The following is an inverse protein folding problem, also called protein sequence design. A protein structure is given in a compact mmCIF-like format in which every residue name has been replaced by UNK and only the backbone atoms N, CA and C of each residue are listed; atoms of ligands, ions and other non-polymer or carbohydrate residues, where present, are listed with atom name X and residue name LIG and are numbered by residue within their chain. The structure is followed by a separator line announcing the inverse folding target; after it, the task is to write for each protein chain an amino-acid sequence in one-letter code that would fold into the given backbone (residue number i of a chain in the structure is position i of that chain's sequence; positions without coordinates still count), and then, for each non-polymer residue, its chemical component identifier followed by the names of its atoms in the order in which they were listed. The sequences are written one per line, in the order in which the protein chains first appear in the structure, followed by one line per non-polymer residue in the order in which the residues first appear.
data_IF_212743709822
#
_entry.id   IF_212743709822
#
_cell.length_a   1.000
_cell.length_b   1.000
_cell.length_c   1.000
_cell.angle_alpha   90.00
_cell.angle_beta   90.00
_cell.angle_gamma   90.00
#
_symmetry.space_group_name_H-M   'P 1'
#
loop_
_entity.id
_entity.type
_entity.pdbx_description
1 polymer ?
#
# COMPACT_ATOMS: atom_id res chain seq x y z
N UNK A 1 -28.23 -34.04 41.15
CA UNK A 1 -28.73 -34.19 40.21
C UNK A 1 -29.12 -32.86 39.99
N UNK A 2 -27.95 -32.04 38.95
CA UNK A 2 -27.38 -30.68 38.11
C UNK A 2 -27.14 -31.13 37.33
N UNK A 3 -27.66 -31.22 36.16
CA UNK A 3 -27.85 -30.89 34.13
C UNK A 3 -26.93 -29.22 33.92
N UNK A 4 -26.38 -29.58 32.58
CA UNK A 4 -25.64 -28.48 31.91
C UNK A 4 -24.65 -28.24 32.01
N UNK A 5 -23.87 -28.11 30.90
CA UNK A 5 -23.81 -27.83 29.98
C UNK A 5 -22.31 -27.96 28.71
N UNK A 6 -22.39 -28.99 27.83
CA UNK A 6 -20.89 -28.99 27.41
C UNK A 6 -21.14 -28.19 26.19
N UNK A 7 -20.16 -26.99 26.01
CA UNK A 7 -20.07 -26.30 25.03
C UNK A 7 -19.24 -26.49 23.72
N UNK A 8 -19.15 -27.72 22.87
CA UNK A 8 -18.74 -27.72 22.02
C UNK A 8 -18.53 -26.50 21.03
N UNK A 9 -17.25 -25.91 21.35
CA UNK A 9 -16.61 -24.70 20.47
C UNK A 9 -16.43 -26.05 19.02
N UNK A 10 -17.09 -25.73 17.99
CA UNK A 10 -16.72 -25.50 16.76
C UNK A 10 -15.97 -24.91 15.87
N UNK A 11 -14.83 -25.26 16.25
CA UNK A 11 -14.01 -24.86 15.19
C UNK A 11 -13.39 -24.35 13.47
N UNK A 12 -15.12 -23.54 13.33
CA UNK A 12 -15.04 -23.76 11.72
C UNK A 12 -13.62 -22.95 11.21
N UNK A 13 -13.21 -24.35 10.59
CA UNK A 13 -12.10 -24.12 9.38
C UNK A 13 -12.41 -23.54 8.31
N UNK A 14 -12.38 -21.74 8.53
CA UNK A 14 -12.67 -20.78 7.75
C UNK A 14 -11.63 -21.32 6.38
N UNK A 15 -11.90 -22.32 5.52
CA UNK A 15 -11.67 -23.20 4.24
C UNK A 15 -10.87 -21.76 3.16
N UNK A 16 -9.58 -21.61 3.15
CA UNK A 16 -9.48 -20.51 2.00
C UNK A 16 -9.82 -21.14 0.94
N UNK A 17 -10.70 -20.31 0.14
CA UNK A 17 -10.79 -21.14 -1.11
C UNK A 17 -9.38 -20.67 -1.93
N UNK A 18 -8.04 -21.36 -1.65
CA UNK A 18 -7.38 -21.04 -2.24
C UNK A 18 -7.42 -21.08 -4.27
N UNK A 19 -7.55 -19.69 -4.36
CA UNK A 19 -7.63 -19.69 -5.97
C UNK A 19 -5.76 -19.93 -6.70
N UNK A 20 -5.33 -21.19 -7.30
CA UNK A 20 -4.35 -21.58 -7.69
C UNK A 20 -4.07 -20.29 -8.46
N UNK A 21 -2.70 -19.64 -7.91
CA UNK A 21 -2.10 -18.90 -8.62
C UNK A 21 -1.07 -19.83 -9.15
N UNK A 22 -0.79 -20.20 -10.42
CA UNK A 22 0.15 -20.82 -11.38
C UNK A 22 1.63 -20.78 -10.42
N UNK A 23 1.77 -21.79 -9.88
CA UNK A 23 3.38 -22.40 -9.00
C UNK A 23 4.27 -21.61 -9.98
N UNK A 24 5.29 -20.88 -9.64
CA UNK A 24 6.59 -20.27 -10.72
C UNK A 24 7.41 -21.47 -10.34
N UNK A 25 8.09 -22.30 -11.39
CA UNK A 25 9.05 -23.40 -11.32
C UNK A 25 10.43 -22.07 -10.60
N UNK A 26 11.11 -23.60 -9.48
CA UNK A 26 12.07 -23.38 -8.82
C UNK A 26 12.87 -22.27 -9.82
N UNK A 27 13.39 -22.33 -11.07
CA UNK A 27 14.21 -21.77 -12.23
C UNK A 27 13.35 -20.33 -12.85
N UNK A 28 12.37 -20.30 -12.21
CA UNK A 28 11.59 -18.62 -12.34
C UNK A 28 11.78 -17.93 -11.22
N UNK A 29 11.83 -18.76 -9.71
CA UNK A 29 11.86 -17.81 -8.89
C UNK A 29 13.45 -17.67 -8.75
N UNK A 30 14.48 -18.53 -9.12
CA UNK A 30 15.55 -18.15 -9.17
C UNK A 30 16.30 -16.90 -9.55
N UNK A 31 15.50 -17.04 -10.97
CA UNK A 31 16.14 -15.84 -11.63
C UNK A 31 14.85 -14.52 -11.33
N UNK A 32 14.13 -14.72 -10.81
CA UNK A 32 13.52 -13.21 -10.29
C UNK A 32 14.25 -13.05 -8.79
N UNK A 33 14.74 -13.90 -7.87
CA UNK A 33 15.53 -13.87 -6.48
C UNK A 33 16.85 -13.51 -7.24
N UNK A 34 17.37 -13.59 -8.32
CA UNK A 34 18.81 -12.82 -9.01
C UNK A 34 18.28 -11.31 -9.23
N UNK A 35 17.02 -10.80 -9.29
CA UNK A 35 16.65 -9.27 -9.66
C UNK A 35 17.46 -8.15 -8.46
N UNK A 36 18.20 -7.53 -9.03
CA UNK A 36 19.09 -6.52 -7.86
C UNK A 36 17.90 -5.75 -7.52
N UNK A 37 16.98 -5.21 -6.38
CA UNK A 37 15.94 -4.34 -6.13
C UNK A 37 16.15 -4.31 -4.45
N UNK A 38 17.27 -3.52 -4.18
CA UNK A 38 17.59 -3.07 -3.47
C UNK A 38 16.61 -2.51 -2.16
N UNK A 39 16.29 -2.32 -1.19
CA UNK A 39 15.29 -2.51 -0.13
C UNK A 39 14.05 -3.17 -0.30
N UNK A 40 13.74 -4.14 -1.14
CA UNK A 40 12.72 -4.73 -0.93
C UNK A 40 13.04 -6.42 -1.34
N UNK A 41 12.23 -7.33 -1.03
CA UNK A 41 12.07 -8.86 -0.99
C UNK A 41 11.04 -9.30 -1.95
N UNK A 42 10.66 -10.07 -3.19
CA UNK A 42 10.03 -10.76 -3.28
C UNK A 42 9.38 -11.68 -2.42
N UNK A 43 8.12 -12.00 -1.97
CA UNK A 43 8.10 -13.05 -0.86
C UNK A 43 6.92 -14.02 -1.78
N UNK A 44 7.46 -14.67 -2.39
CA UNK A 44 6.55 -16.20 -3.02
C UNK A 44 5.74 -16.95 -2.32
N UNK A 45 6.21 -17.02 -0.99
CA UNK A 45 5.45 -17.65 -0.41
C UNK A 45 3.82 -17.14 0.35
N UNK A 46 3.82 -15.95 0.13
CA UNK A 46 2.89 -15.02 1.14
C UNK A 46 2.29 -14.12 -0.77
N UNK A 47 3.29 -14.68 -1.55
CA UNK A 47 2.82 -13.73 -2.87
C UNK A 47 2.40 -12.05 -2.76
N UNK A 48 3.73 -11.69 -1.96
CA UNK A 48 3.87 -10.23 -1.48
C UNK A 48 5.27 -9.81 -1.55
N UNK A 49 5.22 -8.33 -1.90
CA UNK A 49 6.39 -7.73 -1.81
C UNK A 49 6.47 -6.75 -0.27
N UNK A 50 7.94 -7.34 0.05
CA UNK A 50 8.37 -7.26 1.31
C UNK A 50 9.32 -5.85 1.13
N UNK A 51 8.79 -4.25 1.91
CA UNK A 51 9.93 -3.64 1.89
C UNK A 51 9.99 -2.96 2.88
N UNK A 52 11.85 -3.23 2.80
CA UNK A 52 12.35 -2.52 4.64
C UNK A 52 12.42 -1.58 4.52
N UNK A 53 12.19 -0.93 5.71
CA UNK A 53 11.18 0.74 6.55
C UNK A 53 12.09 0.42 7.68
N UNK A 54 11.55 1.73 8.37
CA UNK A 54 11.89 2.31 9.67
C UNK A 54 10.79 3.41 10.40
N UNK A 55 10.36 2.91 11.47
CA UNK A 55 9.65 4.05 11.91
C UNK A 55 10.34 5.69 12.05
N UNK A 56 9.44 6.28 11.41
CA UNK A 56 10.03 8.21 11.54
C UNK A 56 9.42 8.88 12.14
N UNK A 57 7.90 8.13 12.42
CA UNK A 57 7.12 8.91 13.43
C UNK A 57 6.12 8.12 14.17
N UNK A 58 6.52 8.86 15.33
CA UNK A 58 5.53 8.10 16.62
C UNK A 58 3.77 9.09 16.59
N UNK A 59 4.30 10.49 16.58
CA UNK A 59 2.77 11.47 16.66
C UNK A 59 2.97 12.25 15.79
N UNK A 60 1.55 12.74 15.42
CA UNK A 60 1.28 13.54 14.45
C UNK A 60 0.37 13.48 13.38
N UNK A 61 -0.06 14.23 12.62
CA UNK A 61 -1.47 14.39 11.63
C UNK A 61 -0.63 13.54 10.33
N UNK A 62 -1.02 13.11 9.27
CA UNK A 62 -0.37 11.81 9.03
C UNK A 62 -0.88 12.35 6.89
N UNK A 63 0.00 12.82 6.14
CA UNK A 63 -0.22 12.76 5.04
C UNK A 63 0.29 11.24 4.23
N UNK A 64 0.74 10.70 4.70
CA UNK A 64 1.61 9.39 4.34
C UNK A 64 1.71 7.99 5.32
N UNK A 65 1.67 7.03 5.11
CA UNK A 65 2.01 5.77 5.35
C UNK A 65 3.66 5.55 5.38
N UNK A 66 4.12 5.39 3.95
CA UNK A 66 5.26 5.52 3.67
C UNK A 66 5.80 6.52 2.70
N UNK A 67 7.28 7.07 3.44
CA UNK A 67 7.79 7.56 2.12
C UNK A 67 9.23 7.25 2.06
N UNK A 68 9.47 7.93 0.78
CA UNK A 68 11.57 7.78 0.85
C UNK A 68 12.06 8.30 2.07
N UNK A 69 13.07 8.09 2.23
CA UNK A 69 14.10 8.68 3.52
C UNK A 69 14.62 10.09 2.53
N UNK A 70 14.93 10.92 3.67
CA UNK A 70 15.39 11.91 3.26
C UNK A 70 13.96 12.90 2.53
N UNK A 71 12.74 13.10 3.06
CA UNK A 71 11.68 13.29 2.40
C UNK A 71 10.61 14.27 3.07
N UNK A 72 9.67 13.32 3.42
CA UNK A 72 8.56 13.54 3.98
C UNK A 72 8.48 13.02 5.73
N UNK A 73 9.07 12.32 6.17
CA UNK A 73 9.43 12.00 7.62
C UNK A 73 8.79 13.06 8.85
N UNK A 74 8.47 13.80 8.70
CA UNK A 74 7.84 14.65 9.44
C UNK A 74 6.12 14.29 9.87
N UNK A 75 5.66 13.48 8.30
CA UNK A 75 4.54 13.43 7.85
C UNK A 75 4.18 11.96 7.83
N UNK A 76 5.38 11.22 7.79
CA UNK A 76 4.70 9.78 7.17
C UNK A 76 5.40 8.88 8.58
N UNK A 77 4.36 7.57 8.91
CA UNK A 77 4.73 6.98 9.71
C UNK A 77 5.66 6.24 9.69
N UNK A 78 6.23 5.66 8.45
CA UNK A 78 7.74 4.92 8.09
C UNK A 78 8.20 5.32 7.20
N UNK A 79 9.47 5.60 6.93
CA UNK A 79 10.73 5.89 5.96
C UNK A 79 11.22 4.91 5.08
N UNK A 80 11.84 4.40 4.09
CA UNK A 80 12.51 3.72 3.36
C UNK A 80 13.35 4.10 2.44
N UNK A 81 14.57 3.36 2.36
CA UNK A 81 16.06 3.52 1.32
C UNK A 81 15.61 2.88 0.33
N UNK A 82 14.28 1.96 0.19
CA UNK A 82 13.65 1.28 -1.23
C UNK A 82 13.29 2.38 -2.34
N UNK A 83 13.74 2.10 -3.20
CA UNK A 83 13.68 3.48 -4.43
C UNK A 83 12.44 2.91 -5.06
N UNK A 84 11.23 3.91 -5.43
CA UNK A 84 9.60 3.64 -5.14
C UNK A 84 9.56 2.87 -6.69
N UNK A 85 10.70 3.42 -7.38
CA UNK A 85 11.12 2.29 -9.21
C UNK A 85 10.99 1.21 -8.59
N UNK A 86 11.79 0.64 -7.37
CA UNK A 86 12.03 -0.97 -7.23
C UNK A 86 10.19 -1.70 -7.12
N UNK A 87 9.74 -0.78 -5.87
CA UNK A 87 8.66 -1.13 -5.24
C UNK A 87 7.61 -1.30 -6.56
N UNK A 88 7.27 -0.08 -7.28
CA UNK A 88 6.52 -0.36 -8.44
C UNK A 88 7.08 -1.73 -9.35
N UNK A 89 8.33 -2.06 -9.37
CA UNK A 89 8.40 -3.12 -10.27
C UNK A 89 8.15 -4.15 -9.86
N UNK A 90 8.48 -4.64 -8.74
CA UNK A 90 8.53 -5.62 -7.74
C UNK A 90 6.20 -5.89 -7.88
N UNK A 91 5.73 -5.05 -7.26
CA UNK A 91 4.44 -5.19 -7.79
C UNK A 91 3.57 -5.57 -8.95
N UNK A 92 4.10 -5.41 -10.21
CA UNK A 92 4.35 -5.83 -11.60
C UNK A 92 4.75 -7.08 -11.62
N UNK A 93 5.87 -7.53 -11.14
CA UNK A 93 6.71 -8.69 -11.34
C UNK A 93 5.07 -10.01 -10.49
N UNK A 94 4.47 -9.14 -8.98
CA UNK A 94 3.76 -10.21 -8.29
C UNK A 94 2.28 -10.07 -9.26
N UNK A 95 2.18 -9.25 -10.29
CA UNK A 95 1.00 -9.52 -11.23
C UNK A 95 0.22 -8.64 -11.05
N UNK A 96 0.36 -6.96 -10.48
CA UNK A 96 -0.80 -6.10 -9.94
C UNK A 96 -0.52 -5.30 -11.53
N UNK A 97 -1.56 -4.20 -12.00
CA UNK A 97 -1.80 -3.22 -12.45
C UNK A 97 -1.67 -2.15 -11.63
N UNK A 98 -0.74 -1.21 -12.41
CA UNK A 98 -0.65 0.60 -12.34
C UNK A 98 -2.08 1.48 -12.85
N UNK A 99 -2.57 1.83 -12.57
CA UNK A 99 -3.34 2.57 -13.07
C UNK A 99 -3.46 4.16 -12.97
N UNK A 100 -4.00 5.03 -12.59
CA UNK A 100 -3.64 6.32 -12.37
C UNK A 100 -3.47 7.12 -10.72
N UNK A 101 -2.92 8.09 -10.85
CA UNK A 101 -3.87 8.50 -9.69
C UNK A 101 -4.59 9.82 -9.88
N UNK A 102 -5.17 10.12 -9.11
CA UNK A 102 -6.48 11.43 -9.25
C UNK A 102 -5.48 12.65 -9.87
N UNK A 103 -6.33 12.77 -10.22
CA UNK A 103 -5.90 14.19 -11.25
C UNK A 103 -7.08 14.73 -11.90
N UNK A 104 -6.80 16.41 -12.67
CA UNK A 104 -7.68 16.82 -13.29
C UNK A 104 -7.51 16.71 -14.80
N UNK A 105 -8.36 16.48 -15.70
CA UNK A 105 -8.03 16.32 -17.03
C UNK A 105 -8.93 17.43 -17.74
N UNK A 106 -8.88 18.18 -18.79
CA UNK A 106 -9.09 19.18 -19.88
C UNK A 106 -10.04 18.32 -20.66
N UNK A 107 -11.64 18.46 -20.81
CA UNK A 107 -12.12 18.06 -21.66
C UNK A 107 -12.50 18.00 -22.95
N UNK A 108 -12.64 19.72 -23.04
CA UNK A 108 -12.52 20.20 -24.34
C UNK A 108 -11.38 21.29 -24.74
N UNK A 109 -11.13 21.49 -25.61
CA UNK A 109 -9.85 22.36 -25.71
C UNK A 109 -10.50 23.92 -26.10
N UNK A 110 -11.93 24.15 -26.43
CA UNK A 110 -12.74 25.11 -26.93
C UNK A 110 -13.32 25.87 -25.65
N UNK A 111 -13.54 24.92 -24.74
CA UNK A 111 -14.53 25.55 -23.45
C UNK A 111 -13.18 24.54 -22.22
N UNK A 112 -13.05 25.10 -21.75
CA UNK A 112 -11.48 24.54 -21.01
C UNK A 112 -12.68 23.89 -19.44
N UNK A 113 -13.33 22.75 -19.77
CA UNK A 113 -14.06 21.94 -18.50
C UNK A 113 -13.14 21.33 -17.96
N UNK A 114 -12.42 21.39 -16.95
CA UNK A 114 -11.54 20.27 -15.78
C UNK A 114 -12.66 19.55 -15.28
N UNK A 115 -12.41 18.25 -15.90
CA UNK A 115 -12.94 16.91 -14.83
C UNK A 115 -12.21 16.40 -13.80
N UNK A 116 -12.30 16.00 -12.78
CA UNK A 116 -12.14 15.25 -11.93
C UNK A 116 -11.75 13.56 -12.61
N UNK A 117 -10.90 13.17 -12.17
CA UNK A 117 -10.37 11.55 -12.29
C UNK A 117 -10.10 11.04 -11.05
N UNK A 118 -10.42 9.73 -11.07
CA UNK A 118 -10.68 9.30 -9.63
C UNK A 118 -9.30 8.25 -9.95
N UNK A 119 -8.51 7.78 -8.66
CA UNK A 119 -7.16 7.43 -8.87
C UNK A 119 -8.05 5.76 -9.53
N UNK A 120 -6.93 4.94 -9.95
CA UNK A 120 -7.59 3.56 -10.71
C UNK A 120 -5.96 2.63 -10.44
N UNK A 121 -6.18 1.61 -10.55
CA UNK A 121 -5.62 0.38 -10.29
C UNK A 121 -6.03 -1.00 -9.37
N UNK A 122 -4.88 -1.42 -9.55
CA UNK A 122 -5.27 -3.33 -8.68
C UNK A 122 -5.28 -2.36 -7.01
N UNK A 123 -6.05 -3.13 -6.01
CA UNK A 123 -6.10 -2.98 -4.67
C UNK A 123 -4.60 -3.58 -3.96
N UNK A 124 -4.60 -3.15 -3.26
CA UNK A 124 -2.96 -3.71 -2.59
C UNK A 124 -3.25 -3.83 -1.05
N UNK A 125 -3.27 -4.59 -0.39
CA UNK A 125 -3.37 -4.72 1.03
C UNK A 125 -2.03 -4.23 1.79
N UNK A 126 -1.63 -3.73 2.78
CA UNK A 126 -1.11 -3.10 3.34
C UNK A 126 -0.65 -3.63 4.43
N UNK A 127 0.27 -4.01 5.33
CA UNK A 127 0.79 -4.56 6.89
C UNK A 127 2.13 -4.02 7.36
N UNK A 128 1.85 -3.98 8.76
CA UNK A 128 3.29 -4.16 8.80
C UNK A 128 3.60 -5.07 9.33
N UNK A 129 4.81 -6.04 9.42
CA UNK A 129 5.54 -7.00 10.30
C UNK A 129 6.81 -6.80 10.60
N UNK A 130 6.59 -6.76 12.21
CA UNK A 130 8.21 -6.66 12.85
C UNK A 130 8.16 -7.55 14.47
N UNK A 131 9.32 -7.70 14.17
CA UNK A 131 9.29 -8.69 16.48
C UNK A 131 8.73 -7.79 16.71
N UNK A 132 7.87 -8.94 17.55
CA UNK A 132 7.38 -8.01 18.99
C UNK A 132 8.39 -8.59 19.98
N UNK A 133 8.26 -8.36 21.56
CA UNK A 133 8.52 -8.34 22.49
C UNK A 133 9.43 -9.74 23.23
N UNK A 134 8.56 -10.78 22.42
CA UNK A 134 9.11 -12.45 22.27
C UNK A 134 9.73 -12.41 21.30
N UNK A 135 10.12 -11.72 20.54
CA UNK A 135 11.24 -11.99 18.96
C UNK A 135 10.52 -12.75 18.27
N UNK A 136 9.06 -13.27 18.23
CA UNK A 136 8.17 -13.61 17.02
C UNK A 136 7.96 -12.28 15.85
N UNK A 137 8.03 -12.99 14.69
CA UNK A 137 7.67 -11.71 13.80
C UNK A 137 5.92 -11.48 13.73
N UNK A 138 5.42 -10.70 13.84
CA UNK A 138 4.00 -11.13 13.67
C UNK A 138 3.43 -9.66 12.38
N UNK A 139 2.68 -10.17 11.89
CA UNK A 139 1.93 -9.00 10.98
C UNK A 139 0.59 -8.60 11.03
N UNK A 140 0.64 -7.37 11.14
CA UNK A 140 -0.32 -6.06 11.75
C UNK A 140 -1.05 -5.23 10.39
N UNK A 141 -2.42 -5.59 10.35
CA UNK A 141 -3.03 -4.53 9.19
C UNK A 141 -2.84 -3.07 9.61
N UNK A 142 -2.06 -2.43 8.89
CA UNK A 142 -2.16 -1.20 8.72
C UNK A 142 -2.60 0.11 9.30
N UNK A 143 -3.95 -0.43 9.43
CA UNK A 143 -5.13 0.45 10.49
C UNK A 143 -4.93 0.48 11.72
N UNK A 144 -4.27 -0.89 12.31
CA UNK A 144 -3.69 -0.73 13.64
C UNK A 144 -2.99 0.65 14.08
N UNK A 145 -2.44 1.08 12.92
CA UNK A 145 -1.28 2.32 13.23
C UNK A 145 -2.00 3.73 13.01
N UNK A 146 -3.32 3.55 12.24
CA UNK A 146 -3.56 4.91 11.92
C UNK A 146 -5.38 4.94 12.83
N UNK A 147 -5.45 6.19 13.45
CA UNK A 147 -6.51 6.41 13.71
C UNK A 147 -7.41 8.33 13.27
N UNK A 148 -8.71 8.22 13.56
CA UNK A 148 -8.84 9.87 13.02
C UNK A 148 -8.20 10.75 14.18
N UNK A 149 -8.06 11.92 13.61
CA UNK A 149 -8.28 13.06 14.57
C UNK A 149 -9.38 13.72 14.56
N UNK A 150 -9.16 13.94 16.30
CA UNK A 150 -10.52 13.78 16.96
C UNK A 150 -11.30 15.66 16.19
N UNK A 151 -12.39 15.61 16.03
CA UNK A 151 -13.30 16.70 15.46
C UNK A 151 -12.88 18.09 16.49
N UNK A 152 -12.15 19.24 16.29
CA UNK A 152 -11.54 19.47 17.17
C UNK A 152 -13.40 20.93 17.57
N UNK A 153 -14.45 20.91 17.30
CA UNK A 153 -15.47 21.83 17.04
C UNK A 153 -16.40 20.73 17.88
N UNK A 154 -17.06 21.00 18.99
CA UNK A 154 -18.42 20.35 19.34
C UNK A 154 -19.34 20.83 18.12
N UNK A 155 -20.06 20.00 17.35
CA UNK A 155 -21.48 20.05 16.72
C UNK A 155 -21.01 18.92 15.87
N UNK A 156 -21.31 18.09 15.64
CA UNK A 156 -22.56 17.24 15.04
C UNK A 156 -22.12 15.74 15.40
N UNK A 157 -23.39 15.20 15.82
CA UNK A 157 -22.96 13.33 16.99
C UNK A 157 -23.22 12.95 15.02
N UNK A 158 -22.05 12.39 14.35
CA UNK A 158 -21.76 11.61 13.35
C UNK A 158 -21.67 10.52 14.05
N UNK A 159 -22.80 9.45 14.10
CA UNK A 159 -22.80 8.27 14.53
C UNK A 159 -21.60 7.62 13.70
N UNK A 160 -21.00 6.60 14.13
CA UNK A 160 -19.73 5.95 13.09
C UNK A 160 -18.60 6.44 13.12
N UNK A 161 -17.46 5.78 13.53
CA UNK A 161 -16.01 5.96 13.60
C UNK A 161 -15.34 5.02 12.48
N UNK A 162 -15.31 6.33 11.01
CA UNK A 162 -14.59 6.00 9.85
C UNK A 162 -13.49 5.02 10.40
N UNK A 163 -13.08 3.77 9.54
CA UNK A 163 -12.41 2.92 10.35
C UNK A 163 -11.22 2.94 9.01
N UNK A 164 -10.11 3.15 9.39
CA UNK A 164 -8.89 3.63 8.52
C UNK A 164 -8.92 2.40 7.22
N UNK A 165 -8.66 2.55 6.10
CA UNK A 165 -9.02 1.26 5.33
C UNK A 165 -7.59 0.28 4.95
N UNK A 166 -7.25 -1.03 5.06
CA UNK A 166 -6.06 -1.78 5.13
C UNK A 166 -5.53 -1.60 3.59
N UNK A 167 -6.20 -1.21 2.38
CA UNK A 167 -6.00 -1.21 0.88
C UNK A 167 -5.92 0.55 0.37
N UNK A 168 -4.88 0.21 -0.51
CA UNK A 168 -4.50 1.04 -1.24
C UNK A 168 -4.97 1.07 -2.75
N UNK A 169 -4.89 1.74 -3.96
CA UNK A 169 -5.03 1.46 -4.84
C UNK A 169 -3.62 2.03 -5.83
N UNK A 170 -3.28 0.92 -6.47
CA UNK A 170 -1.60 0.82 -7.06
C UNK A 170 -1.77 2.05 -7.94
N UNK A 171 -1.76 3.23 -7.97
CA UNK A 171 -1.72 4.21 -9.11
C UNK A 171 -0.71 4.51 -9.55
N UNK A 172 0.42 4.19 -9.47
CA UNK A 172 1.72 3.81 -10.15
C UNK A 172 2.70 5.29 -10.62
N UNK A 173 2.04 6.30 -10.13
CA UNK A 173 2.72 7.66 -10.55
C UNK A 173 2.71 7.92 -11.70
N UNK A 174 3.58 8.59 -12.20
CA UNK A 174 3.77 9.25 -13.80
C UNK A 174 5.20 9.20 -13.78
N UNK A 175 5.45 8.86 -15.04
CA UNK A 175 6.55 8.80 -16.25
C UNK A 175 6.80 9.86 -16.83
N UNK A 176 7.27 10.66 -16.36
CA UNK A 176 7.44 12.49 -17.13
C UNK A 176 8.71 12.19 -17.82
N UNK A 177 8.91 13.52 -18.89
CA UNK A 177 9.83 13.60 -19.59
C UNK A 177 10.49 14.71 -19.11
N UNK A 178 11.78 14.54 -18.48
CA UNK A 178 13.21 14.73 -17.59
C UNK A 178 14.36 16.14 -18.88
N UNK A 179 15.21 16.54 -18.21
CA UNK A 179 15.99 17.14 -19.04
C UNK A 179 16.81 16.54 -20.14
N UNK A 180 16.77 16.89 -21.59
CA UNK A 180 17.73 16.32 -22.75
C UNK A 180 16.43 15.56 -22.76
N UNK A 181 15.69 15.08 -22.60
CA UNK A 181 14.69 13.89 -23.34
C UNK A 181 15.13 12.45 -22.13
N UNK A 182 15.50 12.36 -20.71
CA UNK A 182 15.19 11.46 -19.86
C UNK A 182 14.37 11.43 -19.63
N UNK A 183 14.02 10.06 -18.79
CA UNK A 183 12.37 9.43 -18.52
C UNK A 183 12.57 10.27 -16.90
N UNK A 184 11.34 10.42 -16.09
CA UNK A 184 11.64 11.00 -14.59
C UNK A 184 10.33 10.16 -14.24
N UNK A 185 10.50 9.84 -13.41
CA UNK A 185 9.14 8.52 -12.41
C UNK A 185 9.13 9.56 -11.27
N UNK A 186 7.94 10.45 -11.43
CA UNK A 186 7.64 11.33 -10.38
C UNK A 186 7.89 10.61 -8.81
N UNK A 187 7.20 9.63 -8.39
CA UNK A 187 7.41 9.19 -6.98
C UNK A 187 8.84 9.21 -6.53
N UNK A 188 9.70 8.73 -7.61
CA UNK A 188 11.39 9.04 -7.24
C UNK A 188 11.78 10.02 -6.58
N UNK A 189 11.06 11.12 -6.99
CA UNK A 189 11.79 12.85 -6.85
C UNK A 189 10.59 13.09 -5.77
N UNK A 190 9.61 12.51 -5.67
CA UNK A 190 8.69 12.85 -4.57
C UNK A 190 8.70 12.31 -2.95
N UNK A 191 8.89 11.01 -3.27
CA UNK A 191 9.39 10.04 -2.23
C UNK A 191 7.42 9.84 -1.57
N UNK A 192 6.64 9.95 -2.60
CA UNK A 192 5.01 9.65 -2.13
C UNK A 192 4.83 8.28 -2.50
N UNK A 193 5.32 7.33 -1.05
CA UNK A 193 5.70 5.81 -1.51
C UNK A 193 3.82 5.61 -1.63
N UNK A 194 3.48 5.49 -0.24
CA UNK A 194 2.41 5.09 0.45
C UNK A 194 1.49 6.97 1.10
N UNK A 195 0.64 6.90 0.54
CA UNK A 195 -0.12 8.45 1.18
C UNK A 195 -2.07 8.08 0.92
N UNK A 196 -1.83 8.80 2.73
CA UNK A 196 -3.01 9.06 2.70
C UNK A 196 -3.75 10.17 2.32
N UNK A 197 -3.31 11.25 1.65
CA UNK A 197 -3.84 12.75 1.46
C UNK A 197 -3.47 12.48 -0.29
N UNK A 198 -4.18 13.24 -1.09
CA UNK A 198 -4.04 13.23 -2.88
C UNK A 198 -3.13 14.66 -3.24
N UNK A 199 -1.80 13.88 -3.72
CA UNK A 199 -0.78 14.77 -4.45
C UNK A 199 -0.81 14.91 -5.62
N UNK A 200 -1.62 13.28 -6.20
CA UNK A 200 -1.75 13.41 -7.59
C UNK A 200 0.19 13.01 -8.23
N UNK A 201 0.57 12.18 -7.86
CA UNK A 201 1.67 11.90 -8.02
C UNK A 201 2.41 10.26 -6.88
N UNK A 202 1.77 9.67 -6.52
CA UNK A 202 1.75 8.95 -5.67
C UNK A 202 1.77 7.18 -6.03
N UNK A 203 2.61 6.63 -5.55
CA UNK A 203 2.80 5.25 -5.83
C UNK A 203 1.67 4.27 -5.71
N UNK A 204 1.32 4.02 -4.14
CA UNK A 204 -0.14 4.12 -3.70
C UNK A 204 -0.85 4.79 -2.91
N UNK A 205 -1.93 4.77 -3.49
CA UNK A 205 -2.72 6.05 -2.41
C UNK A 205 -4.52 5.68 -2.01
N UNK A 206 -4.92 6.15 -0.91
CA UNK A 206 -6.30 5.86 -0.76
C UNK A 206 -7.56 5.62 -2.04
N UNK A 207 -8.48 5.07 -1.93
CA UNK A 207 -9.68 5.32 -2.66
C UNK A 207 -10.39 6.57 -2.67
N UNK A 208 -10.59 7.24 -1.85
CA UNK A 208 -11.26 8.31 -1.30
C UNK A 208 -10.53 9.75 -1.68
N UNK A 209 -10.68 10.31 -2.24
CA UNK A 209 -9.95 11.86 -2.17
C UNK A 209 -9.93 12.68 -0.81
N UNK A 210 -8.64 12.73 -0.57
CA UNK A 210 -8.41 13.70 0.85
C UNK A 210 -7.25 14.92 0.41
N UNK A 211 -7.77 16.19 0.82
CA UNK A 211 -6.84 17.02 0.65
C UNK A 211 -5.69 16.73 1.70
N UNK A 212 -4.50 17.68 1.03
CA UNK A 212 -3.52 17.97 1.62
C UNK A 212 -3.26 19.60 2.50
N UNK A 213 -4.07 20.31 2.98
CA UNK A 213 -4.62 21.35 3.41
C UNK A 213 -4.51 20.74 4.70
N UNK A 214 -4.01 21.44 5.66
CA UNK A 214 -4.12 21.12 7.26
C UNK A 214 -5.01 20.83 7.52
N UNK A 215 -5.88 21.90 7.50
CA UNK A 215 -7.26 21.64 8.06
C UNK A 215 -8.43 20.65 7.31
N UNK A 216 -7.82 19.99 6.33
CA UNK A 216 -8.36 18.40 5.91
C UNK A 216 -7.52 17.27 6.17
N UNK A 217 -6.70 17.28 6.96
CA UNK A 217 -5.98 16.06 7.31
C UNK A 217 -7.07 15.38 8.77
N UNK A 218 -7.63 14.48 8.27
CA UNK A 218 -8.21 13.60 8.82
C UNK A 218 -7.48 12.73 9.74
N UNK A 219 -6.38 11.97 10.04
CA UNK A 219 -5.82 10.79 9.79
C UNK A 219 -4.66 11.48 10.77
N UNK A 220 -4.29 10.16 12.47
CA UNK A 220 -2.74 10.74 12.77
C UNK A 220 -2.53 9.40 13.26
N UNK A 221 -1.37 9.37 13.89
CA UNK A 221 -0.33 8.28 13.87
C UNK A 221 -1.33 7.84 15.23
N UNK A 222 -0.95 6.34 15.33
CA UNK A 222 -1.20 5.27 16.41
C UNK A 222 -0.25 4.85 16.75
N UNK A 223 0.41 4.79 17.91
CA UNK A 223 1.88 4.60 18.30
C UNK A 223 1.55 3.47 19.35
N UNK A 224 -0.09 2.82 19.75
CA UNK A 224 0.28 1.85 20.89
C UNK A 224 1.04 0.70 20.38
N UNK A 225 1.16 0.01 19.47
CA UNK A 225 1.90 -0.88 18.87
C UNK A 225 2.90 -0.52 18.09
N UNK A 226 3.19 0.50 17.75
CA UNK A 226 4.62 0.97 17.27
C UNK A 226 5.86 0.73 18.02
N UNK A 227 6.78 0.14 17.18
CA UNK A 227 8.31 -0.36 17.41
C UNK A 227 9.01 1.22 17.85
N UNK A 228 9.54 1.48 18.93
CA UNK A 228 10.62 2.66 18.95
C UNK A 228 10.64 3.42 17.48
N UNK A 229 11.37 4.94 17.70
CA UNK A 229 11.24 5.25 16.69
C UNK A 229 12.85 4.94 16.34
N UNK A 230 12.96 4.71 14.78
CA UNK A 230 14.24 4.58 14.17
C UNK A 230 14.14 2.74 13.74
N UNK A 231 13.26 2.10 15.02
CA UNK A 231 12.85 0.49 14.73
C UNK A 231 12.76 0.14 13.20
N UNK A 232 13.48 -0.90 12.86
CA UNK A 232 13.55 -1.74 11.50
C UNK A 232 11.86 -2.69 11.80
N UNK A 233 10.99 -1.82 10.07
CA UNK A 233 9.61 -2.88 10.35
C UNK A 233 9.95 -3.06 8.86
N UNK A 234 8.80 -4.42 8.27
CA UNK A 234 8.80 -4.64 6.85
C UNK A 234 7.76 -4.10 6.94
N UNK A 235 7.42 -3.35 5.59
CA UNK A 235 5.93 -3.17 5.02
C UNK A 235 5.81 -3.93 3.94
N UNK A 236 4.41 -5.17 4.36
CA UNK A 236 3.95 -6.26 3.45
C UNK A 236 3.06 -5.60 2.73
N UNK A 237 3.13 -5.80 1.07
CA UNK A 237 2.20 -5.38 -0.32
C UNK A 237 1.65 -6.42 -0.57
N UNK A 238 0.67 -7.12 -0.63
CA UNK A 238 -0.26 -7.86 -1.04
C UNK A 238 -1.02 -7.46 -1.43
N UNK A 239 -1.32 -8.17 -2.97
CA UNK A 239 -2.62 -7.60 -4.00
C UNK A 239 -3.87 -8.27 -3.86
N UNK A 240 -4.75 -7.62 -3.54
CA UNK A 240 -6.05 -8.44 -3.45
C UNK A 240 -6.64 -9.29 -5.01
N UNK A 241 -5.75 -8.73 -6.03
CA UNK A 241 -6.35 -9.42 -7.10
C UNK A 241 -5.72 -10.91 -7.68
N UNK A 242 -6.22 -11.50 -7.24
CA UNK A 242 -5.75 -13.22 -7.85
C UNK A 242 -5.77 -13.40 -9.51
N UNK A 243 -4.68 -12.73 -10.43
CA UNK A 243 -5.08 -13.06 -11.80
C UNK A 243 -4.48 -14.14 -11.98
N UNK A 244 -5.10 -15.40 -12.94
CA UNK A 244 -4.71 -16.64 -14.03
C UNK A 244 -3.75 -16.46 -14.47
N UNK A 245 -2.88 -16.88 -14.67
CA UNK A 245 -1.54 -16.65 -15.68
C UNK A 245 -2.35 -17.00 -17.22
N UNK A 246 -2.16 -15.84 -17.92
CA UNK A 246 -2.61 -16.29 -19.59
C UNK A 246 -2.06 -17.44 -20.08
N UNK A 247 -2.40 -18.35 -20.40
CA UNK A 247 -1.78 -19.36 -21.05
C UNK A 247 -2.10 -18.93 -22.50
N UNK A 248 -0.69 -18.98 -23.20
CA UNK A 248 -0.36 -18.40 -24.96
C UNK A 248 -1.32 -19.94 -25.37
N UNK A 249 -2.21 -20.45 -25.33
CA UNK A 249 -2.38 -21.44 -26.24
C UNK A 249 -1.60 -20.80 -27.66
N UNK A 250 -0.77 -21.68 -28.55
CA UNK A 250 -0.34 -21.64 -29.84
C UNK A 250 -1.44 -21.51 -30.60
N UNK A 251 -1.59 -20.37 -31.40
CA UNK A 251 -2.21 -20.25 -32.36
C UNK A 251 -1.16 -20.94 -33.41
N UNK A 252 -0.93 -22.29 -33.82
CA UNK A 252 -0.93 -22.84 -35.16
C UNK A 252 -2.16 -22.65 -35.69
N UNK A 253 -2.20 -22.25 -36.74
CA UNK A 253 -2.95 -21.93 -37.86
C UNK A 253 -2.01 -22.07 -39.24
N UNK A 254 -2.58 -22.97 -39.79
CA UNK A 254 -2.07 -23.91 -41.07
C UNK A 254 -2.36 -22.46 -42.39
#
# INVERSE_FOLDING_TARGET
MILVLKFIIGIVFLSSVGLSREKLTPEAKDALNKLNLPGIKLNFEEWSVDVFANVCLLEGVLELILCTDNSKEHESIFCTSARPLHIHTALLLMGSKPGNPAMKRVQQKKDVRWVSVDPAGDKIIVSVVFSDEDGMFREYPISDFVSPVAPQLEAVAVKEKKQFPDDFIFSGSHLIEGAKGSKKYLCEDTGNVISVSTFGDELLCLSELSGHENDKLIWKVNSKLLPDLGEEVIIRLKSKVVRPAKNKRSTNKK
#
